data_IF_705018104243
#
_entry.id   IF_705018104243
#
_cell.length_a   1.000
_cell.length_b   1.000
_cell.length_c   1.000
_cell.angle_alpha   90.00
_cell.angle_beta   90.00
_cell.angle_gamma   90.00
#
_symmetry.space_group_name_H-M   'P 1'
#
loop_
_entity.id
_entity.type
_entity.pdbx_description
1 polymer ?
#
# COMPACT_ATOMS: atom_id res chain seq x y z
N UNK A 1 -23.58 2.94 -0.57
CA UNK A 1 -23.12 1.07 0.18
C UNK A 1 -21.61 0.73 -0.66
N UNK A 2 -20.42 0.77 0.24
CA UNK A 2 -19.64 0.82 -0.36
C UNK A 2 -19.30 -0.18 -1.55
N UNK A 3 -19.38 0.39 -3.02
CA UNK A 3 -18.06 -0.39 -3.80
C UNK A 3 -16.87 -0.18 -3.56
N UNK A 4 -16.98 -1.72 -2.96
CA UNK A 4 -15.40 -1.63 -2.72
C UNK A 4 -14.30 -1.38 -3.93
N UNK A 5 -13.52 -0.40 -3.88
CA UNK A 5 -12.72 -0.36 -4.91
C UNK A 5 -12.15 -1.82 -4.86
N UNK A 6 -11.78 -2.00 -6.51
CA UNK A 6 -11.58 -3.57 -6.78
C UNK A 6 -9.75 -3.17 -6.37
N UNK A 7 -9.51 -3.76 -5.04
CA UNK A 7 -7.66 -3.72 -5.18
C UNK A 7 -7.49 -4.75 -6.81
N UNK A 8 -6.52 -3.58 -7.27
CA UNK A 8 -5.92 -4.65 -8.11
C UNK A 8 -5.19 -5.66 -8.11
N UNK A 9 -5.20 -6.82 -8.80
CA UNK A 9 -4.48 -8.17 -8.45
C UNK A 9 -2.91 -7.66 -8.62
N UNK A 10 -2.82 -6.35 -9.16
CA UNK A 10 -0.98 -6.37 -8.74
C UNK A 10 -1.07 -5.21 -7.60
N UNK A 11 -2.17 -4.41 -6.87
CA UNK A 11 -2.03 -3.89 -5.77
C UNK A 11 -1.69 -4.84 -4.07
N UNK A 12 -2.50 -6.02 -4.54
CA UNK A 12 -2.44 -7.00 -3.66
C UNK A 12 -1.32 -8.18 -3.30
N UNK A 13 -0.58 -7.87 -4.71
CA UNK A 13 0.53 -8.61 -4.66
C UNK A 13 1.75 -7.59 -3.80
N UNK A 14 1.98 -6.51 -4.70
CA UNK A 14 2.79 -5.61 -3.81
C UNK A 14 2.74 -5.18 -2.53
N UNK A 15 1.90 -5.47 -1.87
CA UNK A 15 1.35 -5.20 -0.48
C UNK A 15 2.07 -6.38 0.08
N UNK A 16 1.48 -7.60 -0.35
CA UNK A 16 2.03 -8.81 0.68
C UNK A 16 3.44 -8.77 0.29
N UNK A 17 4.32 -8.45 -0.73
CA UNK A 17 5.51 -8.64 -0.79
C UNK A 17 6.30 -7.74 0.20
N UNK A 18 5.30 -6.17 0.68
CA UNK A 18 5.89 -5.17 1.64
C UNK A 18 5.57 -5.74 2.57
N UNK A 19 4.64 -6.55 3.24
CA UNK A 19 4.89 -7.05 4.28
C UNK A 19 5.41 -8.46 4.80
N UNK A 20 5.75 -9.27 3.61
CA UNK A 20 6.85 -10.37 4.31
C UNK A 20 8.17 -9.47 3.83
N UNK A 21 8.14 -8.44 3.80
CA UNK A 21 9.70 -7.87 3.60
C UNK A 21 9.83 -7.24 5.07
N UNK A 22 8.59 -6.79 5.90
CA UNK A 22 8.40 -6.43 7.10
C UNK A 22 8.71 -7.44 8.06
N UNK A 23 8.42 -8.59 7.46
CA UNK A 23 8.15 -9.98 8.56
C UNK A 23 9.76 -10.94 8.36
N UNK A 24 10.41 -10.47 7.14
CA UNK A 24 12.27 -11.20 6.99
C UNK A 24 12.80 -10.03 6.96
N UNK A 25 12.85 -8.75 7.59
CA UNK A 25 13.87 -7.87 8.14
C UNK A 25 14.50 -8.43 8.91
N UNK A 26 15.67 -8.30 9.10
CA UNK A 26 16.75 -8.59 10.17
C UNK A 26 17.19 -7.55 10.91
N UNK A 27 17.29 -6.71 9.96
CA UNK A 27 17.80 -4.80 11.08
C UNK A 27 16.55 -4.10 11.13
N UNK A 28 16.37 -2.99 12.48
CA UNK A 28 15.41 -2.64 12.42
C UNK A 28 15.76 -1.48 11.37
N UNK A 29 16.14 -1.09 10.81
CA UNK A 29 16.99 -0.36 9.28
C UNK A 29 16.08 -0.29 8.14
N UNK A 30 16.17 -2.05 8.07
CA UNK A 30 15.77 -2.52 6.41
C UNK A 30 13.85 -2.70 7.15
N UNK A 31 13.59 -2.82 8.22
CA UNK A 31 12.06 -3.08 8.91
C UNK A 31 11.80 -1.80 8.44
N UNK A 32 12.30 -0.39 9.19
CA UNK A 32 11.18 0.94 9.02
C UNK A 32 11.23 1.16 7.63
N UNK A 33 12.14 0.92 6.81
CA UNK A 33 12.24 1.16 5.40
C UNK A 33 10.63 0.17 4.75
N UNK A 34 11.07 -1.30 4.98
CA UNK A 34 9.16 -1.36 4.73
C UNK A 34 8.44 -1.47 5.04
N UNK A 35 7.88 -0.19 6.17
CA UNK A 35 6.95 0.16 6.68
C UNK A 35 6.74 1.45 6.05
N UNK A 36 7.77 2.22 5.84
CA UNK A 36 7.94 3.32 5.17
C UNK A 36 7.17 3.39 3.90
N UNK A 37 7.70 1.99 2.82
CA UNK A 37 7.02 1.96 1.55
C UNK A 37 5.77 1.25 1.52
N UNK A 38 5.47 0.70 2.31
CA UNK A 38 3.85 0.24 2.46
C UNK A 38 2.97 1.48 2.86
N UNK A 39 3.69 2.41 3.72
CA UNK A 39 2.56 3.73 4.49
C UNK A 39 2.47 4.54 3.20
N UNK A 40 3.33 4.99 2.39
CA UNK A 40 3.68 5.48 1.10
C UNK A 40 2.85 4.98 0.17
N UNK A 41 2.48 3.56 -0.23
CA UNK A 41 1.91 2.99 -1.07
C UNK A 41 0.37 3.28 -0.99
N UNK A 42 0.04 3.38 0.47
CA UNK A 42 -1.37 3.51 1.16
C UNK A 42 -1.80 4.84 0.82
N UNK A 43 -0.93 5.85 0.94
CA UNK A 43 -1.32 7.95 0.75
C UNK A 43 -1.58 7.41 -0.63
N UNK A 44 -0.53 7.03 -1.69
CA UNK A 44 -0.80 7.23 -2.87
C UNK A 44 -2.02 6.38 -3.78
N UNK A 45 -2.57 5.29 -3.06
CA UNK A 45 -3.65 4.47 -3.73
C UNK A 45 -5.04 5.51 -2.69
N UNK A 46 -5.09 5.80 -1.62
CA UNK A 46 -5.80 6.92 -1.06
C UNK A 46 -5.94 7.91 -1.99
N UNK A 47 -4.63 9.10 -2.22
CA UNK A 47 -4.65 10.21 -3.11
C UNK A 47 -5.06 9.82 -4.72
N UNK A 48 -5.06 8.45 -5.27
CA UNK A 48 -5.96 8.53 -6.38
C UNK A 48 -7.61 8.06 -6.52
N UNK A 49 -7.52 7.80 -4.94
CA UNK A 49 -9.32 7.50 -4.56
C UNK A 49 -9.81 8.44 -4.47
N UNK A 50 -9.08 9.94 -3.70
CA UNK A 50 -9.62 11.03 -3.41
C UNK A 50 -9.94 11.93 -4.98
N UNK A 51 -8.56 11.78 -5.75
CA UNK A 51 -8.48 12.44 -7.05
C UNK A 51 -10.03 12.22 -7.96
N UNK A 52 -10.11 10.57 -8.06
CA UNK A 52 -11.39 10.07 -8.51
C UNK A 52 -12.39 10.70 -7.96
N UNK A 53 -12.91 10.62 -6.83
CA UNK A 53 -14.01 11.20 -5.95
C UNK A 53 -14.04 12.65 -6.45
N UNK A 54 -13.15 13.83 -6.86
CA UNK A 54 -13.21 14.58 -6.50
C UNK A 54 -13.31 14.99 -7.98
N UNK A 55 -12.97 14.84 -8.99
CA UNK A 55 -13.54 14.50 -10.27
C UNK A 55 -14.94 14.25 -10.97
N UNK A 56 -15.89 13.61 -10.20
CA UNK A 56 -17.15 12.83 -10.26
C UNK A 56 -18.08 13.50 -10.06
#
# INVERSE_FOLDING_TARGET
MGENMAESADDSAERERLVEQIRSAKTPEERREAVRALAKRNIDRHRETYEKLANE
#
